data_IF_170486965589
#
_entry.id   IF_170486965589
#
_cell.length_a   1.000
_cell.length_b   1.000
_cell.length_c   1.000
_cell.angle_alpha   90.00
_cell.angle_beta   90.00
_cell.angle_gamma   90.00
#
_symmetry.space_group_name_H-M   'P 1'
#
loop_
_entity.id
_entity.type
_entity.pdbx_description
1 polymer ?
#
# COMPACT_ATOMS: atom_id res chain seq x y z
N UNK A 1 33.42 1.62 -8.31
CA UNK A 1 31.71 1.07 -8.34
C UNK A 1 31.54 1.22 -7.21
N UNK A 2 30.15 1.79 -6.77
CA UNK A 2 29.89 1.93 -5.62
C UNK A 2 28.98 1.02 -5.19
N UNK A 3 29.09 0.35 -4.03
CA UNK A 3 28.11 -0.50 -3.84
C UNK A 3 27.34 -0.18 -3.09
N UNK A 4 25.97 -0.36 -3.85
CA UNK A 4 25.00 0.03 -3.49
C UNK A 4 24.11 -0.43 -2.27
N UNK A 5 24.21 0.20 -1.19
CA UNK A 5 23.96 -0.91 0.07
C UNK A 5 22.38 -0.93 -0.20
N UNK A 6 21.82 -2.04 -0.81
CA UNK A 6 20.87 -2.20 -0.75
C UNK A 6 20.09 -2.72 0.47
N UNK A 7 19.54 -1.69 1.70
CA UNK A 7 18.84 -1.88 2.49
C UNK A 7 17.43 -1.78 2.33
N UNK A 8 16.86 -3.07 2.85
CA UNK A 8 15.38 -2.90 2.91
C UNK A 8 15.02 -2.23 3.64
N UNK A 9 13.35 -1.53 3.41
CA UNK A 9 12.63 -0.89 4.45
C UNK A 9 11.44 -1.59 4.48
N UNK A 10 10.63 -1.59 5.49
CA UNK A 10 9.26 -2.26 5.57
C UNK A 10 8.30 -1.28 5.98
N UNK A 11 7.33 -0.86 5.75
CA UNK A 11 5.82 -0.26 6.25
C UNK A 11 5.06 -1.32 6.30
N UNK A 12 4.43 -1.00 7.83
CA UNK A 12 3.01 -2.06 8.21
C UNK A 12 2.27 -0.97 8.58
N UNK A 13 0.82 -1.18 8.51
CA UNK A 13 -0.57 -0.64 8.53
C UNK A 13 -1.55 -1.33 9.10
N UNK A 14 -2.58 -1.12 10.07
CA UNK A 14 -3.41 -1.98 10.45
C UNK A 14 -4.89 -0.98 10.52
N UNK A 15 -6.24 -1.83 10.09
CA UNK A 15 -7.37 -0.76 9.79
C UNK A 15 -8.62 -2.03 10.08
N UNK A 16 -9.20 -1.81 11.54
CA UNK A 16 -10.28 -2.83 11.85
C UNK A 16 -11.62 -1.71 10.94
N UNK A 17 -12.24 -2.55 10.66
CA UNK A 17 -13.94 -1.84 9.71
C UNK A 17 -14.80 -3.01 10.46
N UNK A 18 -16.00 -2.59 10.83
CA UNK A 18 -17.11 -3.58 11.19
C UNK A 18 -17.66 -3.75 9.89
N UNK A 19 -17.04 -4.25 9.10
CA UNK A 19 -17.55 -5.03 7.57
C UNK A 19 -16.97 -6.57 7.67
N UNK A 20 -18.07 -7.19 7.01
CA UNK A 20 -17.42 -8.50 6.61
C UNK A 20 -16.33 -8.79 5.43
N UNK A 21 -15.47 -9.70 5.84
CA UNK A 21 -14.27 -9.76 5.00
C UNK A 21 -14.46 -9.55 3.64
N UNK A 22 -15.34 -10.59 2.95
CA UNK A 22 -15.62 -10.65 1.64
C UNK A 22 -15.93 -9.40 0.85
N UNK A 23 -16.38 -8.76 1.54
CA UNK A 23 -17.20 -7.19 0.95
C UNK A 23 -15.59 -6.23 0.79
N UNK A 24 -15.05 -6.40 2.09
CA UNK A 24 -13.83 -5.85 2.19
C UNK A 24 -12.80 -6.27 1.34
N UNK A 25 -12.37 -7.61 1.09
CA UNK A 25 -11.41 -7.74 -0.66
C UNK A 25 -12.00 -7.81 -1.27
N UNK A 26 -13.57 -7.35 -2.13
CA UNK A 26 -13.92 -7.59 -2.78
C UNK A 26 -13.63 -5.79 -3.38
N UNK A 27 -13.62 -4.88 -3.03
CA UNK A 27 -13.27 -3.29 -2.73
C UNK A 27 -11.78 -3.17 -3.09
N UNK A 28 -10.71 -4.26 -2.24
CA UNK A 28 -9.35 -4.30 -2.26
C UNK A 28 -9.14 -4.44 -4.08
N UNK A 29 -9.78 -5.48 -4.20
CA UNK A 29 -9.20 -6.32 -5.69
C UNK A 29 -10.03 -5.50 -6.72
N UNK A 30 -10.44 -5.13 -6.24
CA UNK A 30 -10.57 -3.66 -7.69
C UNK A 30 -9.65 -2.81 -7.54
N UNK A 31 -9.01 -2.97 -9.21
CA UNK A 31 -7.56 -2.14 -9.33
C UNK A 31 -8.02 -0.76 -9.23
N UNK A 32 -9.39 -0.42 -9.65
CA UNK A 32 -9.80 0.86 -9.68
C UNK A 32 -10.48 1.77 -8.95
N UNK A 33 -10.52 0.95 -7.47
CA UNK A 33 -10.82 1.42 -6.20
C UNK A 33 -9.32 2.15 -5.69
N UNK A 34 -8.04 1.66 -6.02
CA UNK A 34 -6.89 2.58 -5.50
C UNK A 34 -6.84 3.82 -5.73
N UNK A 35 -7.60 4.19 -7.03
CA UNK A 35 -7.15 5.27 -7.30
C UNK A 35 -8.68 6.35 -6.58
N UNK A 36 -9.20 6.15 -5.84
CA UNK A 36 -9.80 6.40 -4.50
C UNK A 36 -9.50 6.58 -3.22
N UNK A 37 -8.73 5.34 -3.09
CA UNK A 37 -7.89 4.87 -2.05
C UNK A 37 -6.20 5.54 -1.90
N UNK A 38 -5.91 6.48 -3.01
CA UNK A 38 -4.73 6.82 -3.36
C UNK A 38 -4.93 8.96 -2.96
N UNK A 39 -4.02 9.26 -2.58
CA UNK A 39 -4.31 10.98 -2.27
C UNK A 39 -4.44 11.66 -3.71
N UNK A 40 -5.18 12.51 -4.12
CA UNK A 40 -5.23 13.19 -4.98
C UNK A 40 -3.85 13.80 -5.73
N UNK A 41 -2.96 13.85 -5.08
CA UNK A 41 -1.64 14.93 -5.20
C UNK A 41 -0.59 13.67 -6.28
N UNK A 42 -0.95 12.61 -5.90
CA UNK A 42 -0.38 11.53 -6.65
C UNK A 42 -0.63 11.58 -8.48
N UNK A 43 -1.95 11.80 -8.53
CA UNK A 43 -2.54 11.51 -9.94
C UNK A 43 -2.63 9.89 -10.39
N UNK A 44 -2.82 9.06 -9.09
CA UNK A 44 -2.96 7.48 -9.31
C UNK A 44 -3.66 7.17 -10.57
N UNK A 45 -3.30 6.95 -11.99
CA UNK A 45 -4.44 6.54 -12.49
C UNK A 45 -3.98 4.55 -13.15
N UNK A 46 -5.34 4.07 -13.67
CA UNK A 46 -4.64 2.95 -13.86
C UNK A 46 -4.86 3.06 -15.16
N UNK A 47 -3.41 2.09 -15.85
CA UNK A 47 -3.54 2.20 -17.82
C UNK A 47 -3.85 1.23 -18.45
N UNK A 48 -4.55 0.05 -17.42
CA UNK A 48 -4.90 -1.63 -18.24
C UNK A 48 -6.24 -0.97 -18.45
N UNK A 49 -6.82 -1.19 -19.66
CA UNK A 49 -7.96 -1.35 -19.95
C UNK A 49 -8.88 -2.25 -18.88
N UNK A 50 -10.11 -2.07 -18.40
CA UNK A 50 -11.24 -2.47 -17.73
C UNK A 50 -11.81 -3.89 -18.99
N UNK A 51 -12.74 -4.69 -18.18
CA UNK A 51 -12.38 -5.30 -16.58
C UNK A 51 -10.74 -6.01 -16.34
N UNK A 52 -10.71 -6.05 -15.31
CA UNK A 52 -9.13 -6.42 -14.77
C UNK A 52 -9.93 -7.32 -14.13
N UNK A 53 -9.34 -8.86 -14.04
CA UNK A 53 -9.70 -10.22 -13.48
C UNK A 53 -8.40 -10.08 -12.49
N UNK A 54 -8.22 -10.31 -11.40
CA UNK A 54 -7.24 -10.15 -10.40
C UNK A 54 -6.89 -11.84 -10.45
N UNK A 55 -5.77 -12.20 -10.42
CA UNK A 55 -5.32 -13.44 -10.64
C UNK A 55 -3.88 -13.63 -9.97
N UNK A 56 -3.16 -14.43 -9.69
CA UNK A 56 -1.68 -14.54 -9.73
C UNK A 56 -1.21 -14.88 -11.31
N UNK A 57 -0.42 -14.00 -11.47
CA UNK A 57 0.17 -13.50 -12.58
C UNK A 57 -0.20 -11.84 -13.21
N UNK A 58 -1.20 -11.61 -13.38
CA UNK A 58 -1.87 -10.40 -13.21
C UNK A 58 -1.25 -9.48 -13.04
N UNK A 59 -0.69 -8.95 -14.64
CA UNK A 59 0.19 -7.72 -15.10
C UNK A 59 -0.98 -5.82 -15.16
N UNK A 60 -0.29 -5.33 -14.17
CA UNK A 60 -1.43 -3.99 -14.62
C UNK A 60 -0.11 -2.96 -14.49
N UNK A 61 -0.37 -2.31 -14.82
CA UNK A 61 0.20 -0.85 -15.48
C UNK A 61 -0.31 0.19 -14.90
N UNK A 62 0.38 1.26 -14.26
CA UNK A 62 -0.49 2.56 -13.38
C UNK A 62 0.50 3.78 -14.22
N UNK A 63 -0.02 4.93 -14.21
CA UNK A 63 1.09 6.30 -13.78
C UNK A 63 0.64 6.64 -12.24
N UNK A 64 1.71 7.46 -11.73
CA UNK A 64 1.78 8.05 -10.65
C UNK A 64 2.82 9.67 -11.05
N UNK A 65 2.78 10.48 -10.28
CA UNK A 65 3.33 11.86 -10.11
C UNK A 65 4.24 11.84 -8.74
N UNK A 66 5.63 11.56 -8.39
CA UNK A 66 6.21 11.96 -7.70
C UNK A 66 6.72 12.89 -7.85
N UNK A 67 6.43 13.77 -6.82
CA UNK A 67 7.03 15.81 -6.90
C UNK A 67 6.94 16.07 -7.94
N UNK A 68 6.01 15.85 -8.63
CA UNK A 68 5.46 17.02 -9.66
C UNK A 68 6.10 15.74 -10.96
N UNK A 69 6.25 14.55 -10.59
CA UNK A 69 6.92 14.18 -12.32
C UNK A 69 6.34 12.65 -12.58
N UNK A 70 5.59 12.93 -13.48
CA UNK A 70 5.12 10.93 -14.06
C UNK A 70 6.06 10.41 -13.99
N UNK A 71 5.44 9.32 -13.62
CA UNK A 71 5.99 7.92 -13.53
C UNK A 71 5.14 6.89 -13.91
N UNK A 72 5.57 6.08 -14.90
CA UNK A 72 5.00 4.59 -15.14
C UNK A 72 5.34 3.38 -14.10
N UNK A 73 4.69 2.69 -13.49
CA UNK A 73 4.66 1.71 -12.62
C UNK A 73 3.69 0.60 -13.03
N UNK A 74 4.42 -0.77 -13.19
CA UNK A 74 4.06 -1.87 -13.70
C UNK A 74 4.28 -2.92 -12.76
N UNK A 75 3.54 -3.62 -11.85
CA UNK A 75 3.26 -4.43 -11.07
C UNK A 75 2.73 -6.16 -11.80
N UNK A 76 2.93 -6.86 -10.54
CA UNK A 76 2.44 -8.20 -11.42
C UNK A 76 1.43 -8.47 -9.67
N UNK A 77 0.45 -8.84 -9.41
CA UNK A 77 -0.11 -9.68 -9.03
C UNK A 77 0.89 -11.47 -8.78
N UNK A 78 1.71 -11.20 -7.25
CA UNK A 78 2.80 -12.89 -7.39
C UNK A 78 1.92 -13.61 -6.53
N UNK A 79 0.95 -12.93 -5.99
CA UNK A 79 0.14 -13.94 -4.62
C UNK A 79 -1.43 -13.40 -4.53
N UNK A 80 -2.42 -14.90 -4.59
CA UNK A 80 -3.59 -14.70 -5.13
C UNK A 80 -4.60 -15.72 -3.97
N UNK A 81 -4.95 -15.32 -2.79
CA UNK A 81 -5.66 -15.94 -2.10
C UNK A 81 -6.83 -15.75 -1.43
N UNK A 82 -8.08 -15.57 -2.19
CA UNK A 82 -9.53 -14.78 -1.86
C UNK A 82 -9.91 -15.31 -1.12
N UNK A 83 -10.68 -15.17 -0.15
CA UNK A 83 -10.81 -13.71 0.24
C UNK A 83 -9.52 -13.40 1.51
N UNK A 84 -8.80 -13.75 1.96
CA UNK A 84 -7.41 -13.96 2.63
C UNK A 84 -6.34 -12.97 2.49
N UNK A 85 -5.85 -12.79 1.24
CA UNK A 85 -4.81 -12.18 0.82
C UNK A 85 -4.58 -12.21 -0.80
N UNK A 86 -3.70 -10.94 -0.87
CA UNK A 86 -3.14 -10.86 -2.38
C UNK A 86 -1.57 -9.87 -2.17
N UNK A 87 -1.20 -10.45 -2.76
CA UNK A 87 0.49 -9.56 -3.02
C UNK A 87 0.51 -8.71 -4.70
N UNK A 88 0.89 -7.62 -4.34
CA UNK A 88 1.30 -7.22 -5.55
C UNK A 88 3.46 -6.55 -5.73
N UNK A 89 3.56 -7.13 -6.49
CA UNK A 89 4.88 -7.02 -6.16
C UNK A 89 5.44 -5.68 -8.09
N UNK A 90 5.92 -5.02 -7.62
CA UNK A 90 7.05 -3.88 -8.75
C UNK A 90 7.57 -5.15 -9.78
N UNK A 91 7.27 -4.87 -10.78
CA UNK A 91 8.42 -5.23 -12.30
C UNK A 91 9.05 -3.92 -12.52
N UNK A 92 8.53 -2.75 -12.53
CA UNK A 92 9.25 -1.46 -13.07
C UNK A 92 8.79 -0.34 -12.42
N UNK A 93 9.10 0.53 -11.67
CA UNK A 93 8.99 2.00 -11.45
C UNK A 93 9.59 2.67 -10.13
N UNK A 94 9.45 3.47 -9.59
CA UNK A 94 10.17 4.48 -8.81
C UNK A 94 11.23 3.62 -7.59
N UNK A 95 10.72 2.41 -7.39
CA UNK A 95 11.53 1.67 -6.59
C UNK A 95 12.55 0.86 -6.93
N UNK A 96 13.67 0.48 -6.67
CA UNK A 96 14.48 -0.92 -6.53
C UNK A 96 13.81 -2.24 -6.20
N UNK A 97 13.21 -2.15 -5.51
CA UNK A 97 11.98 -3.65 -5.24
C UNK A 97 10.79 -2.60 -4.87
N UNK A 98 9.66 -3.66 -4.86
CA UNK A 98 8.61 -2.91 -3.85
C UNK A 98 7.80 -4.62 -4.11
N UNK A 99 7.41 -4.58 -2.67
CA UNK A 99 6.36 -6.28 -2.77
C UNK A 99 5.23 -5.47 -1.54
N UNK A 100 4.12 -5.68 -2.04
CA UNK A 100 3.09 -5.11 -1.18
C UNK A 100 2.22 -6.10 -0.82
N UNK A 101 1.63 -6.24 0.32
CA UNK A 101 0.80 -7.85 0.34
C UNK A 101 -0.20 -6.96 1.41
N UNK A 102 -1.43 -7.63 1.14
CA UNK A 102 -2.82 -7.15 1.54
C UNK A 102 -3.27 -8.66 2.25
N UNK A 103 -3.76 -8.62 4.05
CA UNK A 103 -4.53 -9.00 4.28
C UNK A 103 -5.50 -8.98 5.27
N UNK A 104 -6.38 -9.96 5.32
CA UNK A 104 -8.16 -9.59 5.61
C UNK A 104 -8.15 -10.64 6.36
N UNK A 105 -8.10 -10.32 7.84
CA UNK A 105 -8.50 -11.07 8.84
C UNK A 105 -9.83 -10.74 9.42
N UNK A 106 -11.13 -11.87 9.61
CA UNK A 106 -11.96 -11.65 10.47
C UNK A 106 -11.54 -11.64 12.12
N UNK A 107 -12.03 -10.65 12.73
CA UNK A 107 -11.66 -10.32 13.88
C UNK A 107 -12.69 -9.34 14.81
N UNK A 108 -13.14 -9.88 15.97
CA UNK A 108 -14.23 -9.09 16.69
C UNK A 108 -15.09 -8.54 15.86
N UNK A 109 -15.71 -9.82 15.04
CA UNK A 109 -17.26 -9.28 14.08
C UNK A 109 -17.24 -8.86 12.87
N UNK A 110 -16.05 -7.96 12.73
CA UNK A 110 -15.58 -7.03 11.89
C UNK A 110 -14.14 -7.55 10.62
N UNK A 111 -13.57 -6.84 10.26
CA UNK A 111 -12.43 -7.45 9.43
C UNK A 111 -10.91 -6.33 9.88
N UNK A 112 -10.46 -7.20 10.24
CA UNK A 112 -9.05 -6.21 10.15
C UNK A 112 -8.26 -6.31 9.06
N UNK A 113 -7.86 -5.63 8.19
CA UNK A 113 -6.84 -5.30 7.29
C UNK A 113 -5.79 -4.82 7.64
N UNK A 114 -4.50 -5.72 6.82
CA UNK A 114 -3.02 -5.45 7.52
C UNK A 114 -2.65 -5.14 5.48
N UNK A 115 -2.02 -4.19 5.68
CA UNK A 115 -0.77 -3.91 4.59
C UNK A 115 0.44 -3.68 5.08
N UNK A 116 1.28 -4.50 4.39
CA UNK A 116 2.65 -4.32 4.29
C UNK A 116 3.39 -4.11 3.50
N UNK A 117 4.43 -3.63 3.40
CA UNK A 117 4.80 -3.06 2.40
C UNK A 117 6.66 -2.71 2.33
N UNK A 118 6.95 -4.00 1.55
CA UNK A 118 8.64 -4.14 1.81
C UNK A 118 9.42 -3.23 0.06
N UNK A 119 10.17 -2.53 0.04
CA UNK A 119 10.64 -1.54 -0.49
C UNK A 119 12.11 -1.30 -0.58
N UNK A 120 12.91 -1.07 -1.61
CA UNK A 120 14.40 -0.57 -1.76
C UNK A 120 14.07 1.10 -2.78
N UNK A 121 14.83 1.95 -2.32
CA UNK A 121 14.96 3.17 -2.25
C UNK A 121 15.95 2.83 -3.56
N UNK A 122 16.05 4.10 -4.66
CA UNK A 122 17.28 4.41 -5.08
C UNK A 122 17.94 5.72 -4.37
N UNK A 123 19.30 5.28 -4.01
CA UNK A 123 19.69 6.61 -2.91
C UNK A 123 19.70 6.10 -1.49
N UNK A 124 19.40 4.72 -0.58
CA UNK A 124 18.67 3.90 0.36
C UNK A 124 18.35 4.82 1.28
N UNK A 125 18.99 4.80 2.68
CA UNK A 125 18.61 5.76 3.60
C UNK A 125 17.95 6.98 3.81
N UNK A 126 18.99 7.99 3.35
CA UNK A 126 19.03 9.19 2.83
C UNK A 126 17.45 9.57 1.94
N UNK A 127 17.16 9.02 0.20
CA UNK A 127 16.35 8.87 0.13
C UNK A 127 15.04 8.30 0.69
N UNK A 128 15.08 7.60 1.38
CA UNK A 128 14.11 7.22 2.15
C UNK A 128 13.62 7.98 3.38
N UNK A 129 14.05 8.40 4.44
CA UNK A 129 14.12 9.51 5.40
C UNK A 129 13.77 10.91 4.94
N UNK A 130 14.14 11.45 3.87
CA UNK A 130 13.99 12.94 3.18
C UNK A 130 12.46 12.58 2.63
N UNK A 131 12.29 11.93 1.74
CA UNK A 131 11.13 11.66 0.74
C UNK A 131 9.71 10.70 1.15
N UNK A 132 10.66 9.13 0.71
CA UNK A 132 9.60 8.00 0.57
C UNK A 132 8.82 7.93 1.81
N UNK A 133 9.54 8.10 2.99
CA UNK A 133 8.88 7.62 4.35
C UNK A 133 7.89 8.73 5.01
N UNK A 134 8.10 9.76 4.35
CA UNK A 134 6.89 11.11 4.30
C UNK A 134 5.80 10.77 3.23
N UNK A 135 5.87 10.70 2.13
CA UNK A 135 5.31 10.11 1.14
C UNK A 135 4.12 9.20 1.52
N UNK A 136 5.08 7.58 1.76
CA UNK A 136 4.24 6.69 2.12
C UNK A 136 3.11 6.59 3.34
N UNK A 137 3.47 7.86 4.86
CA UNK A 137 3.10 8.17 5.76
C UNK A 137 1.37 8.76 5.30
N UNK A 138 1.85 9.34 4.37
CA UNK A 138 0.70 10.22 4.07
C UNK A 138 -0.44 9.65 2.72
N UNK A 139 0.36 9.09 2.36
CA UNK A 139 -0.77 7.78 1.28
C UNK A 139 -1.57 7.22 2.55
N UNK A 140 -0.77 6.38 3.55
CA UNK A 140 -1.41 5.19 3.80
C UNK A 140 -2.71 6.00 5.02
N UNK A 141 -2.15 7.08 5.43
CA UNK A 141 -3.26 7.99 6.29
C UNK A 141 -4.34 8.27 5.89
N UNK A 142 -4.12 8.41 4.25
CA UNK A 142 -5.00 9.15 2.93
C UNK A 142 -5.84 7.86 2.89
N UNK A 143 -5.65 6.85 2.62
CA UNK A 143 -5.60 5.06 2.57
C UNK A 143 -7.23 5.27 4.03
N UNK A 144 -6.32 4.89 4.87
CA UNK A 144 -7.66 4.81 6.25
C UNK A 144 -8.30 5.95 6.40
N UNK A 145 -8.47 7.19 6.14
CA UNK A 145 -9.33 7.89 5.99
C UNK A 145 -10.46 8.29 4.84
N UNK A 146 -10.05 7.38 3.79
CA UNK A 146 -11.41 7.10 2.62
C UNK A 146 -11.68 6.09 2.83
N UNK A 147 -11.23 5.22 3.18
CA UNK A 147 -11.68 3.50 3.09
C UNK A 147 -13.12 3.36 3.93
N UNK A 148 -13.06 3.98 4.89
CA UNK A 148 -14.67 3.60 5.92
C UNK A 148 -15.70 4.25 4.43
N UNK A 149 -15.61 5.41 4.04
CA UNK A 149 -16.35 6.09 3.36
C UNK A 149 -17.05 5.39 2.20
N UNK A 150 -15.75 4.25 1.54
CA UNK A 150 -16.30 3.47 0.35
C UNK A 150 -17.02 2.05 0.65
N UNK A 151 -16.68 1.63 2.33
CA UNK A 151 -16.74 0.86 2.91
C UNK A 151 -18.75 0.81 3.34
N UNK A 152 -19.21 2.30 3.17
CA UNK A 152 -20.32 2.68 3.19
C UNK A 152 -20.66 3.55 5.27
N UNK A 153 -19.46 3.03 5.60
CA UNK A 153 -19.13 2.74 7.62
C UNK A 153 -18.82 4.44 7.92
N UNK A 154 -18.67 4.68 8.97
CA UNK A 154 -18.49 5.67 9.35
C UNK A 154 -16.88 5.71 10.00
N UNK A 155 -16.03 7.06 9.78
CA UNK A 155 -14.67 6.94 10.28
C UNK A 155 -14.64 6.18 11.77
N UNK A 156 -15.47 7.09 12.42
CA UNK A 156 -15.71 6.26 13.92
C UNK A 156 -15.63 4.99 14.44
N UNK A 157 -16.55 4.55 13.32
CA UNK A 157 -16.48 3.04 14.00
C UNK A 157 -15.64 2.28 13.77
N UNK A 158 -14.34 2.56 12.75
CA UNK A 158 -13.23 1.82 12.54
C UNK A 158 -12.13 2.16 13.80
N UNK A 159 -11.37 1.20 13.97
CA UNK A 159 -10.14 1.42 14.89
C UNK A 159 -9.04 1.28 13.92
N UNK A 160 -8.34 2.42 13.65
CA UNK A 160 -6.93 2.44 13.28
C UNK A 160 -5.59 2.23 14.18
N UNK A 161 -4.25 1.29 13.67
CA UNK A 161 -3.21 1.11 14.21
C UNK A 161 -2.29 2.04 13.35
N UNK A 162 -0.93 1.85 14.38
CA UNK A 162 0.03 3.08 13.52
C UNK A 162 0.62 2.47 12.92
N UNK A 163 1.10 3.62 11.68
CA UNK A 163 1.94 3.51 10.54
C UNK A 163 3.38 3.31 11.13
N UNK A 164 3.69 1.82 10.96
CA UNK A 164 5.03 1.71 11.68
C UNK A 164 5.96 1.34 10.33
N UNK A 165 7.29 1.58 10.91
CA UNK A 165 8.28 1.70 10.05
C UNK A 165 9.50 0.83 10.87
N UNK A 166 10.12 0.04 9.41
CA UNK A 166 11.08 -0.75 10.14
C UNK A 166 12.43 -1.33 8.79
N UNK A 167 13.24 -1.21 9.61
CA UNK A 167 14.23 -1.35 8.80
C UNK A 167 15.36 -2.70 9.12
N UNK A 168 15.94 -3.42 7.94
CA UNK A 168 16.81 -4.55 8.33
C UNK A 168 17.73 -4.47 9.37
N UNK A 169 18.27 -2.99 9.83
CA UNK A 169 19.29 -3.02 10.50
C UNK A 169 18.83 -1.37 11.66
N UNK A 170 17.93 -2.65 12.67
CA UNK A 170 17.79 -1.57 14.02
C UNK A 170 16.60 -0.58 13.92
N UNK A 171 15.62 -1.53 14.98
CA UNK A 171 14.73 -1.11 15.50
C UNK A 171 15.11 0.31 15.84
N UNK A 172 14.16 2.09 15.01
CA UNK A 172 14.48 2.97 15.17
C UNK A 172 12.28 3.36 15.32
N UNK A 173 12.45 3.12 16.64
CA UNK A 173 10.91 3.47 16.75
C UNK A 173 11.08 4.74 16.66
N UNK A 174 10.56 5.94 15.79
CA UNK A 174 10.21 6.99 15.88
C UNK A 174 9.04 7.47 16.32
N UNK A 175 8.32 7.20 17.79
CA UNK A 175 7.30 7.76 18.17
C UNK A 175 7.29 9.14 17.11
N UNK A 176 5.95 9.95 16.79
CA UNK A 176 6.04 11.03 16.68
C UNK A 176 4.72 11.09 17.30
N UNK A 177 4.59 11.52 18.58
CA UNK A 177 4.10 12.42 19.52
C UNK A 177 3.32 13.04 18.81
N UNK A 178 2.42 14.05 19.10
CA UNK A 178 1.50 14.77 19.09
C UNK A 178 0.17 14.75 19.94
#
# INVERSE_FOLDING_TARGET
MLTANSRTFALSTKLWAPVNRSHVFELFSDAFQLEHLTPPWLNFRVLTPGPIEMCSGRLIDYQIRLHGLPIRWRTEITEWDPPFCFTDSQLRGPYRSWVHTHTFEELDGGTLVRDRVEYQVPGGSLTNRLFVQGDLRRIFNYRHNQLPGLLAVRVEDCKRGEVLFTSETGSTQMKAEA
#
